data_IF_415230022814
#
_entry.id   IF_415230022814
#
_cell.length_a   1.000
_cell.length_b   1.000
_cell.length_c   1.000
_cell.angle_alpha   90.00
_cell.angle_beta   90.00
_cell.angle_gamma   90.00
#
_symmetry.space_group_name_H-M   'P 1'
#
loop_
_entity.id
_entity.type
_entity.pdbx_description
1 polymer ?
#
# COMPACT_ATOMS: atom_id res chain seq x y z
N UNK A 1 -8.76 9.00 0.19
CA UNK A 1 -7.73 9.53 -0.41
C UNK A 1 -6.87 9.03 -1.05
N UNK A 2 -6.20 7.34 -0.97
CA UNK A 2 -5.52 6.47 -2.01
C UNK A 2 -6.76 5.55 -2.68
N UNK A 3 -7.92 5.18 -1.92
CA UNK A 3 -8.95 5.10 -2.60
C UNK A 3 -9.53 6.26 -3.88
N UNK A 4 -9.87 7.12 -3.64
CA UNK A 4 -10.24 7.49 -4.69
C UNK A 4 -9.53 8.48 -5.83
N UNK A 5 -8.44 8.17 -5.38
CA UNK A 5 -7.03 8.41 -6.37
C UNK A 5 -7.01 7.05 -7.32
N UNK A 6 -7.76 5.80 -7.18
CA UNK A 6 -7.46 4.40 -8.10
C UNK A 6 -8.60 5.13 -8.59
N UNK A 7 -9.84 5.47 -8.25
CA UNK A 7 -11.37 5.26 -9.01
C UNK A 7 -11.16 6.66 -10.14
N UNK A 8 -10.67 7.97 -9.73
CA UNK A 8 -9.97 8.91 -10.60
C UNK A 8 -9.33 8.36 -11.55
N UNK A 9 -8.59 7.63 -11.35
CA UNK A 9 -7.37 6.99 -12.05
C UNK A 9 -8.26 6.47 -13.43
N UNK A 10 -9.12 5.05 -12.83
CA UNK A 10 -9.90 4.30 -13.46
C UNK A 10 -11.07 5.50 -14.52
N UNK A 11 -11.56 6.39 -14.10
CA UNK A 11 -12.36 7.30 -14.73
C UNK A 11 -11.64 7.83 -15.60
N UNK A 12 -10.68 8.34 -15.39
CA UNK A 12 -9.70 8.88 -16.33
C UNK A 12 -9.20 8.23 -17.93
N UNK A 13 -9.02 6.85 -16.77
CA UNK A 13 -8.63 5.85 -18.38
C UNK A 13 -9.80 5.25 -19.22
N UNK A 14 -11.41 4.85 -19.04
CA UNK A 14 -12.00 4.67 -19.55
C UNK A 14 -12.38 5.92 -20.28
N UNK A 15 -12.23 7.87 -20.29
CA UNK A 15 -12.16 9.03 -20.75
C UNK A 15 -11.99 8.63 -22.09
N UNK A 16 -10.46 8.06 -21.97
CA UNK A 16 -9.36 8.12 -22.60
C UNK A 16 -9.75 7.25 -23.76
N UNK A 17 -9.88 6.21 -23.07
CA UNK A 17 -10.38 4.67 -23.77
C UNK A 17 -11.13 5.34 -24.98
N UNK A 18 -12.27 5.68 -24.93
CA UNK A 18 -13.62 6.40 -25.34
C UNK A 18 -12.92 7.25 -26.24
N UNK A 19 -12.07 8.51 -25.68
CA UNK A 19 -11.52 9.29 -26.72
C UNK A 19 -10.84 8.52 -28.06
N UNK A 20 -9.72 7.49 -27.77
CA UNK A 20 -9.24 6.62 -28.65
C UNK A 20 -9.97 6.37 -29.57
N UNK A 21 -10.75 5.23 -28.77
CA UNK A 21 -11.98 4.84 -29.85
C UNK A 21 -12.68 5.72 -30.73
N UNK A 22 -12.83 6.88 -30.40
CA UNK A 22 -13.44 8.09 -31.24
C UNK A 22 -12.70 8.98 -32.02
N UNK A 23 -11.00 8.44 -31.60
CA UNK A 23 -10.26 9.20 -32.77
C UNK A 23 -9.60 10.46 -32.46
N UNK A 24 -10.56 10.86 -31.19
CA UNK A 24 -10.20 12.21 -30.55
C UNK A 24 -8.25 12.11 -29.98
N UNK A 25 -8.17 11.25 -29.33
CA UNK A 25 -6.53 10.67 -28.78
C UNK A 25 -6.01 9.93 -29.52
N UNK A 26 -4.25 9.95 -29.44
CA UNK A 26 -3.32 9.00 -30.15
C UNK A 26 -3.52 7.92 -28.52
N UNK A 27 -2.98 6.53 -29.24
CA UNK A 27 -2.67 5.19 -28.52
C UNK A 27 -2.12 5.39 -27.82
N UNK A 28 -0.63 6.34 -27.73
CA UNK A 28 0.28 6.89 -26.18
C UNK A 28 -0.56 7.49 -25.22
N UNK A 29 -1.67 8.25 -25.20
CA UNK A 29 -2.80 8.52 -24.44
C UNK A 29 -3.19 7.58 -23.80
N UNK A 30 -3.63 6.83 -24.10
CA UNK A 30 -3.91 5.45 -23.66
C UNK A 30 -2.80 4.65 -22.53
N UNK A 31 -1.41 4.42 -23.33
CA UNK A 31 -0.92 4.23 -22.75
C UNK A 31 -0.36 4.86 -21.39
N UNK A 32 -0.25 6.18 -21.33
CA UNK A 32 -0.17 7.12 -19.97
C UNK A 32 -1.09 6.65 -19.02
N UNK A 33 -2.49 6.81 -19.32
CA UNK A 33 -3.72 6.73 -18.30
C UNK A 33 -3.43 5.13 -17.87
N UNK A 34 -2.97 4.30 -18.70
CA UNK A 34 -2.79 2.93 -18.25
C UNK A 34 -2.12 2.98 -16.92
N UNK A 35 -0.58 3.52 -17.37
CA UNK A 35 0.15 3.37 -16.49
C UNK A 35 -0.05 4.51 -15.17
N UNK A 36 -0.36 5.91 -14.77
CA UNK A 36 -1.09 6.31 -13.86
C UNK A 36 -2.21 4.89 -13.12
N UNK A 37 -3.16 4.49 -14.22
CA UNK A 37 -4.21 3.50 -13.06
C UNK A 37 -3.32 2.83 -12.08
N UNK A 38 -2.04 1.90 -13.06
CA UNK A 38 -1.51 0.67 -12.23
C UNK A 38 -0.46 1.28 -11.31
N UNK A 39 0.10 2.67 -11.61
CA UNK A 39 0.63 3.15 -10.06
C UNK A 39 -0.02 3.48 -8.98
N UNK A 40 -1.60 4.24 -9.56
CA UNK A 40 -2.63 4.40 -8.33
C UNK A 40 -2.73 3.44 -7.56
N UNK A 41 -3.10 1.89 -8.21
CA UNK A 41 -3.16 1.07 -7.76
C UNK A 41 -1.85 -0.12 -6.84
N UNK A 42 -0.69 0.59 -7.24
CA UNK A 42 0.17 0.31 -6.24
C UNK A 42 0.43 0.67 -5.36
N UNK A 43 -0.06 2.25 -5.03
CA UNK A 43 -0.17 2.89 -4.04
C UNK A 43 -1.08 2.46 -3.18
N UNK A 44 -2.24 2.21 -3.27
CA UNK A 44 -3.36 2.00 -2.45
C UNK A 44 -3.32 0.27 -2.17
N UNK A 45 -2.25 -0.28 -2.64
CA UNK A 45 -1.90 -1.29 -2.02
C UNK A 45 -1.08 -1.20 -0.89
N UNK A 46 0.24 -0.13 -1.28
CA UNK A 46 1.13 0.28 -0.37
C UNK A 46 0.13 0.63 1.21
N UNK A 47 -0.75 1.55 0.61
CA UNK A 47 -1.11 2.18 1.82
C UNK A 47 -1.95 1.14 2.72
N UNK A 48 -2.15 0.23 2.41
CA UNK A 48 -3.17 -1.13 2.84
C UNK A 48 -2.10 -1.61 3.50
N UNK A 49 -1.10 -1.93 3.05
CA UNK A 49 0.20 -2.74 3.59
C UNK A 49 0.46 -1.89 5.03
N UNK A 50 0.72 -0.71 4.71
CA UNK A 50 1.41 0.25 5.64
C UNK A 50 -0.29 0.49 6.75
N UNK A 51 -1.07 0.34 6.44
CA UNK A 51 -1.99 0.16 7.82
C UNK A 51 -1.82 -1.01 8.64
N UNK A 52 -1.84 -2.46 8.06
CA UNK A 52 -1.55 -3.43 8.23
C UNK A 52 -0.23 -2.98 9.74
N UNK A 53 0.60 -2.71 9.31
CA UNK A 53 1.73 -2.80 10.22
C UNK A 53 1.70 -1.73 10.89
N UNK A 54 0.84 -0.49 10.96
CA UNK A 54 0.78 0.12 12.05
C UNK A 54 -0.15 -0.31 13.00
N UNK A 55 -1.29 -0.93 12.40
CA UNK A 55 -1.77 -2.20 13.33
C UNK A 55 -0.88 -3.12 14.46
N UNK A 56 -0.53 -3.89 13.82
CA UNK A 56 0.81 -4.58 14.46
C UNK A 56 1.84 -4.46 15.15
N UNK A 57 2.27 -2.84 14.65
CA UNK A 57 3.09 -2.62 15.41
C UNK A 57 2.42 -1.39 17.02
N UNK A 58 1.40 -1.28 17.17
CA UNK A 58 0.10 -0.59 17.56
C UNK A 58 -0.12 -1.82 19.10
N UNK A 59 -0.24 -2.89 18.22
CA UNK A 59 -0.60 -4.22 18.85
C UNK A 59 0.50 -4.59 20.11
N UNK A 60 1.70 -4.80 19.38
CA UNK A 60 3.10 -4.29 20.09
C UNK A 60 3.35 -3.84 20.76
N UNK A 61 3.22 -2.59 20.77
CA UNK A 61 3.57 -1.41 22.01
C UNK A 61 2.40 -1.47 22.92
N UNK A 62 1.24 -1.39 22.90
CA UNK A 62 0.23 -1.81 24.04
C UNK A 62 0.86 -2.91 24.58
N UNK A 63 1.49 -3.78 24.74
CA UNK A 63 2.36 -5.23 25.25
C UNK A 63 2.58 -6.24 24.56
N UNK A 64 2.51 -6.59 23.50
CA UNK A 64 2.55 -7.68 22.83
C UNK A 64 4.10 -8.18 22.63
N UNK A 65 4.52 -8.04 23.57
CA UNK A 65 6.01 -8.79 23.85
C UNK A 65 6.01 -9.69 25.31
N UNK A 66 4.55 -9.73 25.84
CA UNK A 66 4.49 -10.95 26.63
C UNK A 66 4.98 -12.44 26.37
N UNK A 67 5.35 -12.94 24.88
CA UNK A 67 5.19 -14.33 24.78
C UNK A 67 6.63 -13.91 24.31
N UNK A 68 7.61 -13.10 23.86
CA UNK A 68 9.27 -12.87 23.90
C UNK A 68 9.64 -12.59 25.07
N UNK A 69 9.37 -12.92 25.94
CA UNK A 69 9.89 -12.06 27.49
C UNK A 69 11.20 -13.10 27.63
N UNK A 70 11.16 -14.86 27.18
CA UNK A 70 11.61 -15.68 27.79
C UNK A 70 12.83 -16.42 26.89
N UNK A 71 13.39 -15.69 25.90
CA UNK A 71 14.46 -16.42 25.38
C UNK A 71 16.09 -15.22 25.35
N UNK A 72 15.50 -14.18 26.22
CA UNK A 72 17.06 -13.73 26.29
C UNK A 72 17.29 -12.78 27.63
N UNK A 73 16.89 -14.12 28.91
CA UNK A 73 17.29 -13.87 30.37
C UNK A 73 18.81 -13.89 30.34
N UNK A 74 19.30 -13.02 30.48
CA UNK A 74 21.19 -13.09 30.85
C UNK A 74 20.61 -13.82 32.15
N UNK A 75 21.74 -15.40 32.24
CA UNK A 75 21.66 -16.07 33.14
C UNK A 75 22.50 -15.09 34.11
N UNK A 76 22.21 -14.15 35.13
CA UNK A 76 22.69 -13.66 36.35
C UNK A 76 24.23 -14.66 37.32
N UNK A 77 25.72 -14.64 36.51
CA UNK A 77 26.05 -15.66 37.36
C UNK A 77 26.52 -15.39 38.20
N UNK A 78 25.78 -15.43 39.13
CA UNK A 78 25.56 -15.61 40.82
C UNK A 78 27.03 -16.20 41.03
N UNK A 79 28.22 -15.03 41.54
CA UNK A 79 29.54 -15.16 42.27
C UNK A 79 29.54 -15.95 43.21
N UNK A 80 29.96 -17.37 43.20
CA UNK A 80 30.82 -17.49 44.47
C UNK A 80 32.05 -18.79 44.09
#
# INVERSE_FOLDING_TARGET
>A
AQSDALREADEALRLIEANYQAGIVDYLQVLIANYQYYQAQINFIQAQAQRLQDTVAFYVALGGGWWNADENAPVKQAVK
#
